data_IF_924160724856
#
_entry.id   IF_924160724856
#
_cell.length_a   1.000
_cell.length_b   1.000
_cell.length_c   1.000
_cell.angle_alpha   90.00
_cell.angle_beta   90.00
_cell.angle_gamma   90.00
#
_symmetry.space_group_name_H-M   'P 1'
#
loop_
_entity.id
_entity.type
_entity.pdbx_description
1 polymer ?
#
# COMPACT_ATOMS: atom_id res chain seq x y z
N UNK A 1 -11.63 -15.28 -11.25
CA UNK A 1 -10.18 -16.04 -10.99
C UNK A 1 -10.00 -16.87 -12.30
N UNK A 2 -8.98 -16.30 -12.57
CA UNK A 2 -8.40 -17.27 -14.20
C UNK A 2 -7.79 -18.60 -13.51
N UNK A 3 -7.92 -20.04 -14.28
CA UNK A 3 -7.60 -21.34 -14.28
C UNK A 3 -6.12 -20.97 -14.78
N UNK A 4 -5.77 -22.45 -13.95
CA UNK A 4 -4.24 -22.83 -14.56
C UNK A 4 -3.99 -22.73 -15.87
N UNK A 5 -5.06 -23.42 -16.74
CA UNK A 5 -5.26 -23.37 -18.23
C UNK A 5 -4.83 -22.01 -18.46
N UNK A 6 -5.45 -20.87 -18.02
CA UNK A 6 -5.68 -19.16 -18.56
C UNK A 6 -4.18 -18.93 -18.30
N UNK A 7 -3.75 -19.02 -17.12
CA UNK A 7 -2.56 -18.95 -16.29
C UNK A 7 -0.97 -19.82 -17.44
N UNK A 8 -1.43 -20.53 -17.66
CA UNK A 8 -0.18 -21.27 -18.36
C UNK A 8 -0.39 -20.78 -19.73
N UNK A 9 -1.37 -20.76 -20.26
CA UNK A 9 -1.40 -19.75 -21.48
C UNK A 9 -0.57 -18.99 -21.75
N UNK A 10 -1.27 -17.61 -20.59
CA UNK A 10 -0.35 -16.43 -20.45
C UNK A 10 0.75 -16.22 -20.24
N UNK A 11 1.26 -17.50 -19.57
CA UNK A 11 2.88 -17.36 -19.20
C UNK A 11 3.73 -18.15 -20.28
N UNK A 12 2.92 -18.50 -21.46
CA UNK A 12 4.14 -19.50 -22.07
C UNK A 12 4.29 -20.84 -21.55
N UNK A 13 3.68 -21.55 -20.58
CA UNK A 13 3.99 -22.48 -19.90
C UNK A 13 2.98 -23.49 -20.45
N UNK A 14 3.08 -24.68 -19.94
CA UNK A 14 2.24 -25.78 -20.02
C UNK A 14 1.48 -25.60 -18.98
N UNK A 15 0.62 -26.56 -18.19
CA UNK A 15 -0.18 -26.95 -17.16
C UNK A 15 0.85 -27.42 -16.06
N UNK A 16 1.03 -28.61 -17.13
CA UNK A 16 2.21 -29.02 -15.86
C UNK A 16 3.45 -28.73 -15.25
N UNK A 17 4.18 -27.93 -16.37
CA UNK A 17 4.90 -26.88 -15.90
C UNK A 17 4.79 -25.93 -14.49
N UNK A 18 3.16 -25.40 -14.47
CA UNK A 18 3.00 -24.39 -13.36
C UNK A 18 2.79 -25.55 -11.78
N UNK A 19 2.13 -26.43 -12.40
CA UNK A 19 2.27 -27.89 -10.43
C UNK A 19 3.81 -28.20 -10.68
N UNK A 20 4.84 -28.30 -11.30
CA UNK A 20 6.35 -28.35 -11.16
C UNK A 20 6.39 -27.94 -10.01
N UNK A 21 6.07 -26.77 -10.00
CA UNK A 21 6.67 -25.31 -9.18
C UNK A 21 5.38 -24.94 -8.07
N UNK A 22 4.35 -24.94 -8.24
CA UNK A 22 3.20 -25.05 -7.16
C UNK A 22 2.24 -25.61 -7.11
N UNK A 23 2.06 -26.76 -5.67
CA UNK A 23 1.38 -27.89 -5.37
C UNK A 23 0.02 -27.60 -6.37
N UNK A 24 -0.70 -26.35 -5.62
CA UNK A 24 -1.95 -25.85 -6.70
C UNK A 24 -2.02 -24.16 -6.88
N UNK A 25 -3.27 -24.09 -7.31
CA UNK A 25 -3.68 -22.64 -7.58
C UNK A 25 -3.25 -21.75 -6.45
N UNK A 26 -3.72 -22.37 -4.85
CA UNK A 26 -3.59 -21.29 -3.95
C UNK A 26 -2.15 -21.00 -3.22
N UNK A 27 -1.23 -22.20 -3.34
CA UNK A 27 0.26 -22.23 -3.34
C UNK A 27 0.70 -21.22 -4.66
N UNK A 28 0.10 -21.16 -5.61
CA UNK A 28 0.63 -20.16 -6.43
C UNK A 28 0.13 -18.68 -6.56
N UNK A 29 -0.94 -18.59 -5.88
CA UNK A 29 -1.49 -17.01 -5.22
C UNK A 29 -0.62 -16.83 -4.28
N UNK A 30 -0.40 -17.35 -3.03
CA UNK A 30 0.41 -17.02 -2.29
C UNK A 30 1.95 -16.23 -2.49
N UNK A 31 2.91 -17.33 -3.96
CA UNK A 31 3.61 -17.01 -3.91
C UNK A 31 3.66 -15.65 -4.59
N UNK A 32 2.65 -15.09 -5.81
CA UNK A 32 2.54 -14.14 -6.21
C UNK A 32 1.93 -12.79 -5.85
N UNK A 33 1.48 -13.19 -4.62
CA UNK A 33 1.17 -12.03 -3.22
C UNK A 33 2.80 -12.33 -3.23
N UNK A 34 3.28 -12.76 -2.72
CA UNK A 34 4.74 -12.56 -1.72
C UNK A 34 5.81 -11.83 -3.16
N UNK A 35 5.69 -12.23 -4.32
CA UNK A 35 6.49 -11.20 -5.26
C UNK A 35 6.06 -9.63 -5.15
N UNK A 36 4.77 -9.81 -5.38
CA UNK A 36 4.70 -8.12 -5.86
C UNK A 36 4.00 -7.08 -4.60
N UNK A 37 4.13 -8.39 -3.29
CA UNK A 37 4.35 -7.13 -2.06
C UNK A 37 5.83 -6.95 -1.85
N UNK A 38 7.15 -7.81 -2.16
CA UNK A 38 8.33 -7.71 -1.86
C UNK A 38 8.76 -6.68 -3.07
N UNK A 39 8.11 -6.52 -4.44
CA UNK A 39 8.40 -5.74 -5.61
C UNK A 39 7.75 -4.01 -5.07
N UNK A 40 6.75 -4.03 -4.63
CA UNK A 40 6.02 -2.87 -4.07
C UNK A 40 6.64 -2.15 -2.83
N UNK A 41 7.77 -3.18 -1.75
CA UNK A 41 8.82 -2.64 -0.79
C UNK A 41 9.85 -2.19 -1.40
N UNK A 42 10.38 -2.90 -2.54
CA UNK A 42 11.70 -2.77 -2.99
C UNK A 42 11.76 -1.25 -3.68
N UNK A 43 10.51 -1.17 -4.70
CA UNK A 43 10.20 0.31 -4.83
C UNK A 43 9.89 1.40 -4.33
N UNK A 44 10.03 1.17 -2.94
CA UNK A 44 9.59 1.99 -1.96
C UNK A 44 10.07 2.54 -0.43
N UNK A 45 11.49 2.92 -0.66
CA UNK A 45 11.80 2.97 0.18
C UNK A 45 11.65 4.23 0.59
N UNK A 46 12.00 4.55 2.14
CA UNK A 46 11.21 6.24 2.75
C UNK A 46 12.23 7.02 2.28
N UNK A 47 12.69 8.44 2.03
CA UNK A 47 13.15 9.22 1.71
C UNK A 47 12.30 10.53 2.14
N UNK A 48 13.57 11.14 2.55
CA UNK A 48 13.80 12.48 3.11
C UNK A 48 13.08 12.84 4.53
N UNK A 49 13.35 11.71 5.52
CA UNK A 49 12.93 10.93 6.50
C UNK A 49 12.98 12.36 7.74
N UNK A 50 14.15 13.44 7.50
CA UNK A 50 14.69 14.39 8.39
C UNK A 50 14.48 15.44 7.56
N UNK A 51 13.91 15.61 6.19
CA UNK A 51 13.50 16.87 5.37
C UNK A 51 12.00 17.52 6.62
N UNK A 52 11.78 19.15 6.04
CA UNK A 52 10.65 20.09 6.68
C UNK A 52 9.35 18.88 6.18
N UNK A 53 8.35 19.50 7.03
CA UNK A 53 7.18 18.81 6.72
C UNK A 53 6.39 18.65 5.61
N UNK A 54 6.80 19.40 4.54
CA UNK A 54 6.28 19.59 3.14
C UNK A 54 7.23 18.57 2.56
N UNK A 55 8.60 18.71 2.64
CA UNK A 55 9.38 17.50 2.14
C UNK A 55 8.77 16.33 2.44
N UNK A 56 8.49 15.80 3.57
CA UNK A 56 8.26 14.74 4.15
C UNK A 56 6.73 14.12 3.41
N UNK A 57 6.01 15.23 3.59
CA UNK A 57 4.57 14.61 2.70
C UNK A 57 4.87 14.26 1.57
N UNK A 58 5.61 15.46 0.68
CA UNK A 58 5.31 15.32 -0.78
C UNK A 58 6.16 13.72 -1.15
N UNK A 59 7.33 13.28 -0.29
CA UNK A 59 7.84 12.21 -0.56
C UNK A 59 7.60 10.63 -0.11
N UNK A 60 6.55 11.08 0.73
CA UNK A 60 5.69 9.68 1.17
C UNK A 60 4.63 9.77 0.72
N UNK A 61 3.90 10.60 -0.11
CA UNK A 61 2.45 11.13 -1.08
C UNK A 61 3.25 10.36 -2.24
N UNK A 62 4.07 10.70 -3.15
CA UNK A 62 4.80 10.08 -4.48
C UNK A 62 4.92 9.11 -3.97
N UNK A 63 5.67 8.59 -3.00
CA UNK A 63 6.30 6.73 -3.00
C UNK A 63 5.23 5.96 -2.58
N UNK A 64 3.61 6.17 -2.06
CA UNK A 64 2.37 5.60 -1.86
C UNK A 64 1.56 5.82 -3.01
N UNK A 65 1.16 6.54 -3.75
CA UNK A 65 0.45 6.56 -5.36
C UNK A 65 1.16 6.25 -6.09
N UNK A 66 2.77 6.12 -6.49
CA UNK A 66 3.60 4.98 -7.27
C UNK A 66 3.01 3.87 -6.96
N UNK A 67 3.24 3.02 -5.66
CA UNK A 67 2.71 1.79 -5.57
C UNK A 67 1.35 1.55 -5.56
N UNK A 68 0.36 2.06 -5.56
CA UNK A 68 -0.91 2.22 -5.46
C UNK A 68 -1.44 2.03 -7.25
N UNK A 69 -0.30 3.00 -8.32
CA UNK A 69 -0.72 2.62 -9.69
C UNK A 69 -0.40 1.35 -10.10
N UNK A 70 0.82 0.84 -9.52
CA UNK A 70 0.85 -0.54 -9.83
C UNK A 70 0.08 -1.62 -9.08
N UNK A 71 -0.52 -1.45 -8.14
CA UNK A 71 -1.06 -2.08 -6.92
C UNK A 71 -2.06 -2.53 -7.40
N UNK A 72 -3.09 -1.97 -7.75
CA UNK A 72 -4.57 -1.48 -7.22
C UNK A 72 -5.32 -3.00 -7.99
N UNK A 73 -4.77 -3.25 -8.94
CA UNK A 73 -5.68 -4.60 -9.57
C UNK A 73 -5.01 -5.54 -8.57
N UNK A 74 -3.87 -5.83 -8.18
CA UNK A 74 -3.99 -6.83 -7.59
C UNK A 74 -4.25 -6.84 -6.57
N UNK A 75 -4.25 -5.80 -5.42
CA UNK A 75 -4.77 -5.57 -4.23
C UNK A 75 -6.13 -5.87 -4.34
N UNK A 76 -7.01 -5.98 -5.34
CA UNK A 76 -8.33 -5.91 -5.52
C UNK A 76 -8.61 -7.25 -5.73
N UNK A 77 -7.81 -8.49 -6.58
CA UNK A 77 -7.93 -9.51 -6.28
C UNK A 77 -7.52 -10.31 -5.15
N UNK A 78 -6.84 -9.86 -4.43
CA UNK A 78 -6.12 -10.23 -2.86
C UNK A 78 -7.46 -10.02 -1.96
N UNK A 79 -8.37 -8.89 -2.18
CA UNK A 79 -9.09 -8.77 -1.09
C UNK A 79 -10.35 -9.58 -1.30
N UNK A 80 -10.42 -10.28 -2.58
CA UNK A 80 -11.53 -10.78 -3.60
C UNK A 80 -11.56 -12.35 -2.90
N UNK A 81 -9.94 -12.82 -2.65
CA UNK A 81 -10.01 -14.30 -2.22
C UNK A 81 -9.15 -14.37 -0.90
N UNK A 82 -9.08 -13.09 -0.22
CA UNK A 82 -8.34 -13.30 1.05
C UNK A 82 -9.44 -14.26 2.41
N UNK A 83 -10.46 -14.53 1.90
CA UNK A 83 -10.96 -14.66 2.92
C UNK A 83 -11.16 -16.41 3.22
N UNK A 84 -10.55 -17.08 1.79
CA UNK A 84 -10.56 -18.47 1.84
C UNK A 84 -8.53 -18.79 2.02
N UNK A 85 -8.35 -18.02 2.77
CA UNK A 85 -7.14 -18.44 2.89
C UNK A 85 -6.04 -17.27 3.91
N UNK A 86 -5.96 -18.12 5.16
CA UNK A 86 -5.69 -17.46 6.42
C UNK A 86 -3.76 -17.25 6.39
N UNK A 87 -3.63 -17.53 4.92
CA UNK A 87 -2.03 -16.92 4.64
C UNK A 87 -1.88 -15.46 3.80
N UNK A 88 -3.18 -15.64 2.85
CA UNK A 88 -3.48 -14.42 2.39
C UNK A 88 -3.92 -13.27 3.57
N UNK A 89 -4.46 -13.62 4.41
CA UNK A 89 -5.23 -12.89 5.67
C UNK A 89 -3.95 -11.86 6.48
N UNK A 90 -2.65 -12.76 6.44
CA UNK A 90 -1.41 -12.91 7.11
C UNK A 90 -1.04 -11.91 6.48
N UNK A 91 -0.90 -11.52 5.01
CA UNK A 91 -0.27 -10.95 4.08
C UNK A 91 -0.79 -9.78 3.67
N UNK A 92 -2.01 -9.57 4.16
CA UNK A 92 -2.39 -8.12 4.03
C UNK A 92 -2.36 -7.74 5.28
N UNK A 93 -2.80 -8.05 6.26
CA UNK A 93 -2.50 -7.62 8.07
C UNK A 93 -0.91 -7.13 7.77
N UNK A 94 0.03 -7.68 7.14
CA UNK A 94 1.65 -6.95 7.26
C UNK A 94 1.57 -6.33 6.35
N UNK A 95 1.29 -5.90 5.42
CA UNK A 95 0.82 -4.75 3.91
C UNK A 95 0.69 -3.83 4.82
N UNK A 96 -0.35 -3.72 5.50
CA UNK A 96 -1.05 -2.77 6.05
C UNK A 96 0.14 -2.19 7.54
N UNK A 97 0.64 -3.24 8.25
CA UNK A 97 1.69 -2.91 8.84
C UNK A 97 2.57 -2.59 8.67
N UNK A 98 2.86 -2.47 7.73
CA UNK A 98 4.13 -2.11 6.65
C UNK A 98 3.72 -0.33 6.52
N UNK A 99 2.80 0.29 6.22
CA UNK A 99 1.93 1.33 5.35
C UNK A 99 2.53 2.19 6.81
N UNK A 100 1.69 1.57 7.82
CA UNK A 100 1.52 2.43 9.18
C UNK A 100 2.92 2.36 9.61
N UNK A 101 3.60 1.84 9.71
CA UNK A 101 5.06 2.05 9.90
C UNK A 101 6.05 2.85 9.43
N UNK A 102 5.61 2.82 8.37
CA UNK A 102 5.76 4.16 7.40
C UNK A 102 5.40 5.64 7.77
N UNK A 103 4.44 5.45 7.66
CA UNK A 103 3.50 6.85 8.12
C UNK A 103 4.15 7.39 9.71
N UNK A 104 4.20 6.31 10.38
CA UNK A 104 4.81 6.50 12.26
C UNK A 104 6.21 7.31 12.03
N UNK A 105 7.34 6.42 11.20
CA UNK A 105 8.07 7.07 10.79
C UNK A 105 8.76 8.90 10.16
N UNK A 106 7.53 8.64 9.33
CA UNK A 106 7.45 9.93 8.29
C UNK A 106 6.90 11.27 8.70
N UNK A 107 6.12 10.73 9.90
CA UNK A 107 5.73 12.32 10.44
C UNK A 107 5.79 11.92 12.31
N UNK A 108 6.82 11.07 12.38
CA UNK A 108 7.01 10.99 13.68
C UNK A 108 7.40 12.48 14.38
N UNK A 109 7.96 13.65 13.77
CA UNK A 109 7.69 14.64 14.75
C UNK A 109 6.39 15.30 15.27
N UNK A 110 5.27 15.09 14.21
CA UNK A 110 3.93 15.31 14.45
C UNK A 110 3.37 14.54 15.38
N UNK A 111 3.57 13.05 15.63
CA UNK A 111 3.04 12.08 16.01
C UNK A 111 3.20 12.38 17.60
N UNK A 112 4.51 12.93 17.89
CA UNK A 112 5.38 12.08 19.17
C UNK A 112 4.82 13.48 20.08
N UNK A 113 3.85 14.35 19.56
CA UNK A 113 3.10 15.35 20.31
C UNK A 113 1.76 15.09 20.65
N UNK A 114 1.57 13.88 20.15
CA UNK A 114 0.17 13.58 20.52
C UNK A 114 -0.07 12.49 21.99
N UNK A 115 -1.24 12.36 22.22
CA UNK A 115 -1.25 11.36 23.40
C UNK A 115 -1.31 10.18 23.15
N UNK A 116 -0.88 8.65 23.71
CA UNK A 116 -0.98 7.28 22.68
C UNK A 116 -2.32 7.14 21.81
N UNK A 117 -3.69 7.50 22.58
CA UNK A 117 -4.99 6.86 21.80
C UNK A 117 -5.06 8.25 20.84
N UNK A 118 -4.66 9.17 20.73
CA UNK A 118 -4.65 10.39 19.79
C UNK A 118 -3.75 9.88 18.59
N UNK A 119 -2.76 9.48 18.84
CA UNK A 119 -1.77 9.23 17.98
C UNK A 119 -1.86 8.24 17.33
N UNK A 120 -2.64 6.62 17.90
CA UNK A 120 -2.91 5.68 17.12
C UNK A 120 -4.16 5.82 16.14
N UNK A 121 -5.40 6.76 17.01
CA UNK A 121 -6.45 7.28 16.09
C UNK A 121 -5.67 8.16 14.71
N UNK A 122 -5.52 8.80 14.89
CA UNK A 122 -4.56 9.57 13.57
C UNK A 122 -3.67 8.50 13.12
N UNK A 123 -3.38 7.39 13.28
CA UNK A 123 -2.39 6.58 12.56
C UNK A 123 -3.16 5.61 11.73
N UNK A 124 -4.29 5.55 11.96
CA UNK A 124 -5.83 4.59 11.80
C UNK A 124 -6.15 5.50 10.75
N UNK A 125 -6.70 6.63 11.00
CA UNK A 125 -7.33 7.70 10.23
C UNK A 125 -6.53 7.86 8.71
N UNK A 126 -5.01 7.80 9.13
CA UNK A 126 -4.30 8.04 7.69
C UNK A 126 -4.04 6.89 6.89
N UNK A 127 -3.77 6.08 7.56
CA UNK A 127 -3.76 4.39 6.74
C UNK A 127 -5.13 4.28 6.06
N UNK A 128 -6.16 4.32 6.39
CA UNK A 128 -7.50 4.61 5.76
C UNK A 128 -8.20 4.89 4.39
N UNK A 129 -7.22 6.35 4.97
CA UNK A 129 -7.46 7.45 4.18
C UNK A 129 -6.37 7.36 2.57
N UNK A 130 -4.95 7.14 2.95
CA UNK A 130 -3.88 5.96 2.08
C UNK A 130 -4.17 4.86 1.26
N UNK A 131 -5.21 4.32 1.56
CA UNK A 131 -5.31 3.01 0.80
C UNK A 131 -5.58 2.87 -0.55
N UNK A 132 -4.78 1.52 -1.05
CA UNK A 132 -5.19 1.57 -2.53
C UNK A 132 -6.59 1.62 -3.18
N UNK A 133 -7.34 1.62 -2.43
CA UNK A 133 -9.03 1.42 -2.96
C UNK A 133 -9.53 2.64 -3.23
N UNK A 134 -8.77 4.08 -1.98
CA UNK A 134 -8.82 5.24 -1.63
C UNK A 134 -8.39 6.08 -3.31
N UNK A 135 -7.53 5.50 -3.20
CA UNK A 135 -6.37 5.99 -4.40
C UNK A 135 -7.18 5.62 -5.25
N UNK A 136 -7.80 4.62 -5.26
CA UNK A 136 -8.20 4.14 -7.21
C UNK A 136 -9.50 4.96 -7.45
N UNK A 137 -10.33 5.16 -5.91
CA UNK A 137 -11.75 5.53 -6.14
C UNK A 137 -11.30 7.59 -6.69
N UNK A 138 -10.00 7.93 -6.75
CA UNK A 138 -9.81 8.97 -6.93
C UNK A 138 -9.75 9.34 -7.81
N UNK A 139 -8.89 7.93 -8.68
CA UNK A 139 -8.15 8.35 -10.14
C UNK A 139 -9.66 7.92 -11.14
N UNK A 140 -10.10 6.78 -10.60
CA UNK A 140 -11.15 6.08 -11.54
C UNK A 140 -12.95 6.28 -11.40
N UNK A 141 -13.18 7.25 -10.13
CA UNK A 141 -14.34 7.59 -10.18
C UNK A 141 -14.37 9.32 -10.02
N UNK A 142 -13.96 9.79 -9.65
CA UNK A 142 -13.61 11.75 -9.16
C UNK A 142 -12.62 11.92 -10.44
N UNK A 143 -12.08 11.11 -11.38
CA UNK A 143 -11.24 11.07 -13.03
C UNK A 143 -10.08 12.16 -12.47
N UNK A 144 -9.45 12.09 -11.31
CA UNK A 144 -8.08 13.04 -10.95
C UNK A 144 -6.88 12.19 -11.50
N UNK A 145 -6.10 13.10 -12.16
CA UNK A 145 -4.91 12.84 -12.97
C UNK A 145 -4.05 12.48 -11.50
N UNK A 146 -2.84 11.98 -11.82
CA UNK A 146 -1.86 11.58 -10.89
C UNK A 146 -1.67 12.93 -9.67
N UNK A 147 -1.26 13.97 -10.17
CA UNK A 147 -1.10 14.86 -9.69
C UNK A 147 -1.75 15.39 -8.92
N UNK A 148 -3.50 15.33 -9.61
CA UNK A 148 -4.15 16.33 -8.72
C UNK A 148 -4.73 15.38 -7.64
N UNK A 149 -4.69 14.00 -7.78
CA UNK A 149 -4.64 12.75 -6.62
C UNK A 149 -3.70 13.04 -5.31
N UNK A 150 -2.60 12.95 -6.16
CA UNK A 150 -1.57 13.39 -4.87
C UNK A 150 -1.84 14.87 -4.34
N UNK A 151 -2.29 15.93 -4.37
CA UNK A 151 -2.00 17.12 -3.94
C UNK A 151 -3.45 17.05 -2.99
N UNK A 152 -4.56 16.10 -3.19
CA UNK A 152 -5.52 15.83 -2.25
C UNK A 152 -5.14 14.95 -1.22
N UNK A 153 -4.07 13.72 -1.59
CA UNK A 153 -3.77 13.54 0.03
C UNK A 153 -2.64 14.43 0.94
N UNK A 154 -2.06 14.79 -0.14
CA UNK A 154 -0.98 15.83 0.81
C UNK A 154 -1.76 17.31 1.77
N UNK A 155 -3.05 17.69 1.10
CA UNK A 155 -3.96 18.44 1.41
C UNK A 155 -4.63 17.76 2.65
N UNK A 156 -5.09 16.48 2.57
CA UNK A 156 -5.78 15.80 3.80
C UNK A 156 -4.73 15.15 4.50
N UNK A 157 -3.34 15.05 4.07
CA UNK A 157 -2.60 14.48 5.26
C UNK A 157 -2.26 15.20 6.38
N UNK A 158 -1.52 16.68 5.46
CA UNK A 158 -1.29 17.83 6.16
C UNK A 158 -2.34 18.09 7.22
N UNK A 159 -4.05 18.41 7.05
CA UNK A 159 -4.85 18.82 8.01
C UNK A 159 -5.17 17.99 9.06
N UNK A 160 -4.33 16.50 8.70
CA UNK A 160 -4.93 15.65 9.64
C UNK A 160 -3.78 15.36 11.01
N UNK A 161 -2.56 15.94 10.47
CA UNK A 161 -1.30 15.82 11.18
C UNK A 161 -1.41 17.27 12.51
N UNK A 162 -0.97 17.17 13.43
CA UNK A 162 -1.23 17.88 14.63
C UNK A 162 0.27 18.88 14.33
N UNK A 163 0.25 20.42 14.64
CA UNK A 163 1.32 21.23 14.03
C UNK A 163 2.91 20.33 13.92
N UNK A 164 3.66 20.66 13.44
CA UNK A 164 4.95 20.71 13.53
C UNK A 164 5.68 21.35 14.70
N UNK A 165 6.51 20.78 15.82
CA UNK A 165 6.73 21.26 16.53
C UNK A 165 8.16 21.71 16.53
N UNK A 166 8.48 23.34 17.04
CA UNK A 166 9.65 23.81 16.69
C UNK A 166 10.85 22.94 16.77
N UNK A 167 12.19 23.35 15.60
CA UNK A 167 13.00 22.83 15.83
C UNK A 167 13.99 23.16 17.28
N UNK A 168 14.80 22.56 18.10
CA UNK A 168 15.09 23.37 19.38
C UNK A 168 16.54 23.32 18.77
#
# INVERSE_FOLDING_TARGET
MPTATQIAERAGYSVRSVFERFPDLNALRIAATDYALAQAAALAPARNVDGDRMTRLKSQVETRAGTCERGVALWRLLMSIKEESEELKARVRRARGITMGRLELMYKPELATLPDTERRDVLIALEALTDMESWARMREHHGLRFDEARDVWIFAIDRLLPPTPPTG
#
